data_IF_214507119676
#
_entry.id   IF_214507119676
#
_cell.length_a   1.000
_cell.length_b   1.000
_cell.length_c   1.000
_cell.angle_alpha   90.00
_cell.angle_beta   90.00
_cell.angle_gamma   90.00
#
_symmetry.space_group_name_H-M   'P 1'
#
loop_
_entity.id
_entity.type
_entity.pdbx_description
1 polymer ?
#
# COMPACT_ATOMS: atom_id res chain seq x y z
N UNK A 1 10.97 -30.74 10.04
CA UNK A 1 9.25 -30.41 10.09
C UNK A 1 9.07 -28.87 10.38
N UNK A 2 10.14 -28.45 10.36
CA UNK A 2 9.98 -27.05 10.83
C UNK A 2 9.94 -26.17 9.68
N UNK A 3 10.64 -26.00 9.12
CA UNK A 3 11.08 -25.52 7.23
C UNK A 3 9.58 -24.97 6.73
N UNK A 4 8.65 -26.12 6.56
CA UNK A 4 7.22 -25.42 5.86
C UNK A 4 6.98 -24.98 6.55
N UNK A 5 6.84 -24.77 8.11
CA UNK A 5 6.12 -23.73 8.78
C UNK A 5 6.49 -22.39 8.52
N UNK A 6 8.20 -22.16 8.50
CA UNK A 6 8.21 -21.03 8.68
C UNK A 6 8.14 -20.31 7.36
N UNK A 7 8.39 -21.01 6.13
CA UNK A 7 7.85 -20.35 4.87
C UNK A 7 6.33 -19.78 4.85
N UNK A 8 5.24 -20.90 5.23
CA UNK A 8 3.92 -20.14 5.39
C UNK A 8 3.77 -19.02 6.23
N UNK A 9 4.94 -19.17 7.31
CA UNK A 9 4.67 -17.88 8.27
C UNK A 9 5.27 -16.52 8.01
N UNK A 10 6.56 -16.93 7.00
CA UNK A 10 7.35 -15.80 6.34
C UNK A 10 6.68 -14.99 5.29
N UNK A 11 5.81 -15.40 4.43
CA UNK A 11 4.92 -15.39 3.40
C UNK A 11 3.85 -14.34 4.29
N UNK A 12 2.95 -15.08 4.83
CA UNK A 12 1.52 -14.09 6.05
C UNK A 12 2.30 -12.99 6.24
N UNK A 13 3.17 -12.66 7.31
CA UNK A 13 4.11 -11.84 7.90
C UNK A 13 4.47 -10.39 6.65
N UNK A 14 4.98 -11.20 5.36
CA UNK A 14 5.56 -10.69 4.68
C UNK A 14 4.55 -9.77 3.95
N UNK A 15 3.20 -10.31 3.33
CA UNK A 15 2.20 -9.84 2.65
C UNK A 15 1.61 -8.64 3.61
N UNK A 16 1.14 -9.11 4.92
CA UNK A 16 0.65 -8.16 5.58
C UNK A 16 0.84 -6.97 5.95
N UNK A 17 2.45 -7.22 6.37
CA UNK A 17 3.54 -6.26 6.67
C UNK A 17 3.63 -5.16 5.29
N UNK A 18 3.65 -5.56 4.10
CA UNK A 18 3.51 -4.99 2.87
C UNK A 18 1.88 -4.48 2.70
N UNK A 19 1.23 -4.51 2.84
CA UNK A 19 -0.02 -3.62 3.08
C UNK A 19 -0.23 -3.00 3.88
N UNK A 20 0.25 -2.94 4.82
CA UNK A 20 0.40 -2.20 6.69
C UNK A 20 1.32 -0.59 6.08
N UNK A 21 2.25 -1.30 5.68
CA UNK A 21 3.36 -0.33 5.31
C UNK A 21 3.07 0.52 4.37
N UNK A 22 1.91 0.15 2.99
CA UNK A 22 1.49 0.96 1.72
C UNK A 22 0.43 1.64 2.43
N UNK A 23 -0.46 1.55 2.78
CA UNK A 23 -1.40 2.23 3.80
C UNK A 23 -0.61 3.03 4.66
N UNK A 24 0.16 2.68 5.45
CA UNK A 24 0.84 4.05 6.40
C UNK A 24 1.78 4.60 5.78
N UNK A 25 2.14 4.70 4.46
CA UNK A 25 2.65 5.87 3.92
C UNK A 25 1.45 6.38 3.41
N UNK A 26 0.30 6.43 3.01
CA UNK A 26 -0.75 7.34 2.71
C UNK A 26 -1.42 7.79 4.01
N UNK A 27 -1.32 7.93 5.47
CA UNK A 27 -1.38 8.26 6.65
C UNK A 27 -0.14 9.07 6.87
N UNK A 28 0.99 8.81 6.38
CA UNK A 28 1.97 9.48 6.88
C UNK A 28 2.07 10.97 5.62
N UNK A 29 1.17 10.65 4.82
CA UNK A 29 0.99 12.08 3.70
C UNK A 29 -0.10 12.87 4.11
N UNK A 30 -1.17 12.26 4.53
CA UNK A 30 -2.92 12.66 4.50
C UNK A 30 -2.84 13.41 5.65
N UNK A 31 -2.34 12.75 6.80
CA UNK A 31 -2.99 12.89 8.24
C UNK A 31 -2.26 14.16 9.08
N UNK A 32 -1.32 14.59 8.44
CA UNK A 32 -0.79 16.17 9.23
C UNK A 32 -1.20 17.23 8.03
N UNK A 33 -1.97 17.04 7.04
CA UNK A 33 -2.24 17.28 6.65
C UNK A 33 -3.89 18.11 6.48
N UNK A 34 -4.25 17.52 7.81
CA UNK A 34 -6.20 17.42 7.45
C UNK A 34 -6.91 16.50 6.69
N UNK A 35 -6.65 15.84 5.92
CA UNK A 35 -7.16 15.34 4.68
C UNK A 35 -7.62 14.20 4.98
N UNK A 36 -9.14 14.09 4.55
CA UNK A 36 -9.56 12.35 4.19
C UNK A 36 -8.66 11.34 4.21
N UNK A 37 -8.80 10.04 4.75
CA UNK A 37 -7.62 9.17 4.57
C UNK A 37 -8.58 8.21 3.53
N UNK A 38 -9.95 7.92 3.18
CA UNK A 38 -11.16 7.10 2.75
C UNK A 38 -11.51 8.30 1.34
N UNK A 39 -11.45 9.32 1.51
CA UNK A 39 -12.42 9.84 0.11
C UNK A 39 -11.94 11.66 0.70
N UNK A 40 -11.78 11.95 -1.36
CA UNK A 40 -11.65 11.34 -2.03
C UNK A 40 -10.41 10.27 -2.18
N UNK A 41 -10.51 9.58 -3.37
CA UNK A 41 -9.25 8.83 -4.04
C UNK A 41 -8.09 9.45 -4.29
N UNK A 42 -7.02 8.64 -3.98
CA UNK A 42 -5.81 9.17 -4.42
C UNK A 42 -5.75 9.67 -5.87
N UNK A 43 -5.38 10.94 -5.80
CA UNK A 43 -5.28 12.09 -7.12
C UNK A 43 -3.62 12.31 -6.71
N UNK A 44 -3.03 12.54 -8.12
CA UNK A 44 -1.73 13.01 -8.55
C UNK A 44 -1.66 14.62 -8.35
N UNK A 45 -1.40 15.12 -7.49
CA UNK A 45 -1.22 16.20 -6.84
C UNK A 45 -0.48 17.66 -8.05
N UNK A 46 0.11 16.90 -9.02
CA UNK A 46 0.63 18.10 -10.43
C UNK A 46 -0.11 17.66 -11.44
N UNK A 47 -1.01 16.50 -11.80
CA UNK A 47 -2.04 16.76 -12.80
C UNK A 47 -3.25 16.09 -12.69
N UNK A 48 -3.44 15.76 -11.54
CA UNK A 48 -5.25 15.89 -10.89
C UNK A 48 -5.08 14.09 -11.49
N UNK A 49 -4.85 13.32 -11.95
CA UNK A 49 -5.06 11.95 -12.89
C UNK A 49 -5.53 11.33 -11.83
N UNK A 50 -6.64 9.91 -11.84
CA UNK A 50 -7.23 9.54 -10.39
C UNK A 50 -6.24 8.48 -10.66
N UNK A 51 -5.90 7.78 -9.10
CA UNK A 51 -5.05 6.87 -9.30
C UNK A 51 -5.54 5.20 -9.14
N UNK A 52 -5.51 4.18 -9.76
CA UNK A 52 -6.54 3.60 -9.73
C UNK A 52 -5.75 2.86 -8.30
N UNK A 53 -6.50 1.41 -7.76
CA UNK A 53 -5.95 1.03 -6.68
C UNK A 53 -4.67 0.27 -6.94
N UNK A 54 -4.47 -0.31 -8.21
CA UNK A 54 -3.15 -1.20 -8.42
C UNK A 54 -2.15 -0.34 -8.51
N UNK A 55 -2.17 1.37 -8.79
CA UNK A 55 -1.15 2.26 -9.26
C UNK A 55 -0.72 1.83 -7.62
N UNK A 56 -1.08 1.84 -7.01
CA UNK A 56 -0.82 2.29 -5.23
C UNK A 56 0.07 0.89 -4.87
N UNK A 57 -0.05 -0.23 -5.51
CA UNK A 57 0.77 -1.09 -5.29
C UNK A 57 1.94 -1.19 -6.15
N UNK A 58 3.21 -0.65 -4.84
CA UNK A 58 4.79 -0.83 -5.42
C UNK A 58 4.86 -1.48 -6.37
N UNK A 59 4.48 -3.55 -6.37
CA UNK A 59 5.24 -4.64 -7.32
C UNK A 59 4.63 -4.12 -8.79
N UNK A 60 3.03 -4.48 -8.37
CA UNK A 60 2.16 -4.53 -9.13
C UNK A 60 2.20 -3.27 -10.20
N UNK A 61 2.35 -2.14 -9.86
CA UNK A 61 2.76 -1.00 -10.49
C UNK A 61 3.88 -0.71 -11.30
N UNK A 62 4.74 -1.32 -10.72
CA UNK A 62 6.03 -0.99 -11.94
C UNK A 62 6.14 -2.48 -13.21
N UNK A 63 5.33 -3.98 -12.81
CA UNK A 63 4.92 -4.90 -13.79
C UNK A 63 3.73 -4.47 -14.80
N UNK A 64 2.92 -3.68 -14.60
CA UNK A 64 1.75 -3.29 -15.73
C UNK A 64 2.07 -2.15 -16.74
#
# INVERSE_FOLDING_TARGET
MIGPMLWFASLVVGTFGLCVGSFLNVVVWRLPRGKSLSHPGSHCPNCGHVIRAWENIPILSWLL
#
